data_IF_394810171473
#
_entry.id   IF_394810171473
#
_cell.length_a   1.000
_cell.length_b   1.000
_cell.length_c   1.000
_cell.angle_alpha   90.00
_cell.angle_beta   90.00
_cell.angle_gamma   90.00
#
_symmetry.space_group_name_H-M   'P 1'
#
loop_
_entity.id
_entity.type
_entity.pdbx_description
1 polymer ?
#
# COMPACT_ATOMS: atom_id res chain seq x y z
N UNK A 1 12.69 -3.80 1.34
CA UNK A 1 11.70 -3.83 1.90
C UNK A 1 10.31 -4.54 1.82
N UNK A 2 10.29 -4.82 0.34
CA UNK A 2 9.10 -5.57 -0.10
C UNK A 2 9.45 -7.57 0.27
N UNK A 3 10.18 -7.27 0.94
CA UNK A 3 11.17 -9.12 1.13
C UNK A 3 10.54 -8.93 2.84
N UNK A 4 10.48 -7.75 3.26
CA UNK A 4 10.48 -7.72 5.14
C UNK A 4 9.27 -7.79 5.27
N UNK A 5 7.86 -7.25 4.63
CA UNK A 5 6.84 -7.05 4.60
C UNK A 5 6.17 -8.62 4.36
N UNK A 6 6.53 -9.31 3.64
CA UNK A 6 5.81 -10.54 3.28
C UNK A 6 6.55 -11.60 4.36
N UNK A 7 7.50 -11.08 5.19
CA UNK A 7 8.24 -12.47 5.86
C UNK A 7 7.70 -12.35 6.90
N UNK A 8 7.41 -10.66 7.79
CA UNK A 8 6.35 -10.20 8.91
C UNK A 8 5.40 -11.08 8.37
N UNK A 9 4.46 -10.86 7.15
CA UNK A 9 3.03 -11.46 7.32
C UNK A 9 2.96 -13.17 7.64
N UNK A 10 4.55 -13.82 7.08
CA UNK A 10 4.55 -15.36 7.13
C UNK A 10 4.93 -15.52 8.48
N UNK A 11 5.76 -14.77 9.34
CA UNK A 11 6.03 -14.81 10.31
C UNK A 11 5.13 -14.95 11.31
N UNK A 12 4.15 -13.52 11.56
CA UNK A 12 2.94 -13.66 12.83
C UNK A 12 1.59 -14.17 12.17
N UNK A 13 1.58 -14.61 10.63
CA UNK A 13 0.80 -15.42 10.38
C UNK A 13 1.03 -17.07 11.50
N UNK A 14 1.99 -17.28 11.26
CA UNK A 14 2.44 -18.64 11.87
C UNK A 14 2.77 -18.83 13.40
N UNK A 15 2.05 -17.27 14.16
CA UNK A 15 2.51 -17.02 15.38
C UNK A 15 1.17 -17.23 16.55
N UNK A 16 1.27 -18.92 17.28
CA UNK A 16 -0.25 -19.04 18.13
C UNK A 16 -0.64 -17.83 18.37
N UNK A 17 -2.07 -17.86 18.55
CA UNK A 17 -2.92 -16.90 19.44
C UNK A 17 -2.47 -15.17 18.81
N UNK A 18 -1.82 -15.45 17.45
CA UNK A 18 -2.18 -14.17 16.88
C UNK A 18 -3.00 -13.95 16.04
N UNK A 19 -3.80 -13.38 15.45
CA UNK A 19 -5.17 -12.87 14.43
C UNK A 19 -5.17 -11.52 14.09
N UNK A 20 -4.18 -11.23 12.93
CA UNK A 20 -4.04 -9.61 12.57
C UNK A 20 -5.10 -9.93 11.98
N UNK A 21 -6.04 -8.40 12.01
CA UNK A 21 -6.95 -7.80 10.96
C UNK A 21 -6.58 -7.66 9.57
N UNK A 22 -5.34 -7.14 9.56
CA UNK A 22 -5.16 -6.71 7.99
C UNK A 22 -3.33 -6.75 8.20
N UNK A 23 -2.92 -6.29 6.98
CA UNK A 23 -1.36 -6.45 6.52
C UNK A 23 -0.92 -4.96 5.82
N UNK A 24 0.25 -4.60 6.81
CA UNK A 24 0.74 -3.43 5.99
C UNK A 24 2.30 -2.94 5.42
N UNK A 25 1.60 -2.48 3.92
CA UNK A 25 2.97 -2.45 3.58
C UNK A 25 3.86 -0.86 4.40
N UNK A 26 5.48 -1.52 4.42
CA UNK A 26 5.58 -0.39 5.38
C UNK A 26 6.42 0.79 4.91
N UNK A 27 6.31 0.68 3.24
CA UNK A 27 6.36 2.07 2.21
C UNK A 27 5.13 3.02 2.54
N UNK A 28 5.55 3.97 1.36
CA UNK A 28 4.44 5.30 1.67
C UNK A 28 4.58 5.67 0.21
N UNK A 29 3.13 6.06 -0.29
CA UNK A 29 2.79 6.62 -1.41
C UNK A 29 2.79 8.56 -1.32
N UNK A 30 3.09 9.36 -1.82
CA UNK A 30 3.65 10.51 -1.53
C UNK A 30 3.09 11.60 -2.96
N UNK A 31 3.17 12.70 -2.85
CA UNK A 31 2.14 13.33 -3.90
C UNK A 31 3.91 14.10 -4.65
N UNK A 32 4.74 14.01 -4.19
CA UNK A 32 5.55 14.32 -4.88
C UNK A 32 6.17 13.67 -6.02
N UNK A 33 7.01 12.50 -5.58
CA UNK A 33 7.42 11.28 -6.56
C UNK A 33 6.58 10.30 -7.79
N UNK A 34 4.93 10.50 -7.14
CA UNK A 34 4.08 9.65 -7.66
C UNK A 34 3.14 10.44 -8.75
N UNK A 35 3.68 11.94 -8.97
CA UNK A 35 2.66 13.03 -9.83
C UNK A 35 2.34 12.41 -11.35
N UNK A 36 3.14 11.98 -11.53
CA UNK A 36 3.28 11.68 -13.06
C UNK A 36 2.66 10.40 -13.68
N UNK A 37 1.66 9.84 -14.48
CA UNK A 37 1.22 8.52 -14.70
C UNK A 37 2.43 7.69 -15.07
N UNK A 38 3.34 7.71 -15.96
CA UNK A 38 4.60 7.23 -16.24
C UNK A 38 5.36 6.53 -14.67
N UNK A 39 5.70 7.38 -13.70
CA UNK A 39 5.59 7.02 -12.66
C UNK A 39 5.32 5.87 -11.85
N UNK A 40 3.70 6.20 -12.14
CA UNK A 40 2.79 5.25 -11.25
C UNK A 40 2.57 4.02 -12.12
N UNK A 41 3.10 3.99 -13.10
CA UNK A 41 3.08 2.09 -13.39
C UNK A 41 3.75 1.07 -12.59
N UNK A 42 5.03 1.46 -12.24
CA UNK A 42 5.54 0.64 -11.54
C UNK A 42 5.69 0.05 -9.95
N UNK A 43 4.90 1.62 -9.75
CA UNK A 43 4.14 1.66 -8.37
C UNK A 43 3.37 0.61 -8.09
N UNK A 44 2.33 0.81 -9.51
CA UNK A 44 0.70 -0.03 -9.30
C UNK A 44 1.48 -1.54 -9.52
N UNK A 45 2.38 -1.74 -10.49
CA UNK A 45 2.58 -3.39 -10.41
C UNK A 45 3.18 -3.45 -9.34
N UNK A 46 4.26 -3.21 -8.93
CA UNK A 46 4.59 -3.53 -7.54
C UNK A 46 3.66 -3.70 -6.44
N UNK A 47 2.56 -3.00 -6.13
CA UNK A 47 1.17 -3.06 -5.29
C UNK A 47 0.78 -4.33 -5.61
N UNK A 48 -0.09 -4.26 -6.46
CA UNK A 48 -0.65 -5.89 -7.32
C UNK A 48 0.04 -7.14 -7.05
N UNK A 49 1.84 -6.75 -7.17
CA UNK A 49 2.38 -7.97 -6.72
C UNK A 49 2.79 -8.13 -5.09
N UNK A 50 2.97 -7.24 -4.45
CA UNK A 50 2.99 -7.45 -3.05
C UNK A 50 1.49 -7.75 -2.11
N UNK A 51 0.05 -7.14 -2.81
CA UNK A 51 -1.20 -7.44 -2.64
C UNK A 51 -0.94 -8.91 -2.57
N UNK A 52 -0.91 -9.86 -3.93
CA UNK A 52 -0.96 -11.16 -4.52
C UNK A 52 -0.31 -11.98 -3.28
N UNK A 53 1.33 -11.87 -3.09
CA UNK A 53 2.21 -12.02 -2.33
C UNK A 53 1.78 -12.48 -0.75
N UNK A 54 1.14 -11.40 -0.28
CA UNK A 54 0.56 -11.59 1.27
C UNK A 54 -0.36 -12.35 1.20
N UNK A 55 -1.17 -12.29 -0.13
CA UNK A 55 -3.08 -13.01 0.17
C UNK A 55 -2.82 -14.24 0.27
N UNK A 56 -1.97 -14.96 -0.69
CA UNK A 56 -1.40 -16.25 -0.69
C UNK A 56 -1.17 -17.10 1.00
N UNK A 57 -0.23 -16.17 2.25
CA UNK A 57 0.10 -16.14 3.16
C UNK A 57 -1.54 -15.97 3.79
N UNK A 58 -1.78 -15.02 3.65
CA UNK A 58 -3.29 -14.85 4.66
C UNK A 58 -4.24 -14.14 3.76
N UNK A 59 -5.88 -14.50 4.01
CA UNK A 59 -6.76 -13.34 3.52
C UNK A 59 -7.02 -12.26 3.98
N UNK A 60 -6.50 -12.03 4.97
CA UNK A 60 -6.36 -10.43 5.29
C UNK A 60 -5.91 -9.35 4.67
N UNK A 61 -7.29 -8.45 4.45
CA UNK A 61 -6.92 -6.91 3.88
C UNK A 61 -5.65 -6.49 4.07
N UNK A 62 -4.68 -6.01 2.95
CA UNK A 62 -3.72 -5.37 2.68
C UNK A 62 -3.58 -3.70 2.68
N UNK A 63 -3.09 -3.08 3.54
CA UNK A 63 -3.24 -1.30 3.70
C UNK A 63 -1.79 -0.73 3.20
N UNK A 64 -1.57 0.39 3.01
CA UNK A 64 -0.51 1.12 2.71
C UNK A 64 -0.82 2.51 3.03
N UNK A 65 -0.02 3.44 3.92
CA UNK A 65 -0.53 4.82 3.91
C UNK A 65 -0.42 5.61 2.29
N UNK A 66 -0.61 7.16 2.56
CA UNK A 66 -0.15 7.73 1.34
C UNK A 66 -0.56 9.16 1.99
N UNK A 67 0.10 10.46 1.15
CA UNK A 67 0.02 11.81 2.03
C UNK A 67 0.47 12.32 0.85
N UNK A 68 -0.45 14.11 1.28
CA UNK A 68 0.00 15.09 0.32
C UNK A 68 0.69 16.13 0.79
N UNK A 69 1.62 16.83 0.09
CA UNK A 69 2.07 18.21 0.68
C UNK A 69 2.51 19.18 -0.34
N UNK A 70 1.26 19.00 -1.57
CA UNK A 70 0.79 19.80 -2.40
C UNK A 70 2.15 20.10 -3.35
N UNK A 71 2.33 18.81 -4.23
CA UNK A 71 2.62 18.79 -5.14
C UNK A 71 2.32 17.99 -6.51
N UNK A 72 1.22 18.10 -5.85
CA UNK A 72 -0.31 17.13 -6.79
C UNK A 72 -1.84 17.91 -6.84
N UNK A 73 -2.19 18.00 -7.71
CA UNK A 73 -3.45 18.46 -7.87
C UNK A 73 -4.56 17.64 -6.79
N UNK A 74 -5.54 18.10 -6.41
CA UNK A 74 -6.58 17.32 -5.34
C UNK A 74 -6.97 16.48 -6.39
N UNK A 75 -7.51 16.87 -7.24
CA UNK A 75 -7.81 15.62 -8.56
C UNK A 75 -6.59 14.63 -9.17
N UNK A 76 -5.99 15.19 -9.21
CA UNK A 76 -4.22 14.53 -9.43
C UNK A 76 -3.83 13.05 -8.49
N UNK A 77 -4.12 13.49 -7.24
CA UNK A 77 -3.95 12.67 -6.04
C UNK A 77 -5.72 11.70 -5.96
N UNK A 78 -6.53 12.52 -6.31
CA UNK A 78 -7.79 11.08 -6.48
C UNK A 78 -7.33 10.10 -7.39
N UNK A 79 -6.94 10.23 -8.77
CA UNK A 79 -6.91 9.71 -9.66
C UNK A 79 -5.89 8.66 -8.84
N UNK A 80 -4.82 9.23 -8.30
CA UNK A 80 -3.96 7.82 -7.83
C UNK A 80 -4.28 7.07 -7.25
N UNK A 81 -5.06 7.69 -6.13
CA UNK A 81 -5.27 6.05 -5.17
C UNK A 81 -6.83 5.36 -5.78
N UNK A 82 -7.51 6.16 -6.62
CA UNK A 82 -8.57 5.03 -7.46
C UNK A 82 -7.49 4.32 -7.90
N UNK A 83 -6.51 4.79 -8.47
CA UNK A 83 -5.13 3.78 -9.55
C UNK A 83 -5.06 2.21 -8.32
N UNK A 84 -4.47 2.97 -7.02
CA UNK A 84 -3.82 2.53 -6.11
C UNK A 84 -5.04 1.29 -5.69
N UNK A 85 -6.09 1.24 -5.42
CA UNK A 85 -7.43 0.55 -4.82
C UNK A 85 -7.80 -0.96 -6.08
N UNK A 86 -7.32 -0.43 -7.34
CA UNK A 86 -7.00 -1.23 -8.40
C UNK A 86 -6.14 -2.69 -7.89
N UNK A 87 -5.30 -2.48 -7.16
CA UNK A 87 -4.48 -3.67 -7.21
C UNK A 87 -4.69 -4.12 -6.01
N UNK A 88 -5.90 -3.81 -5.11
CA UNK A 88 -6.50 -4.88 -4.25
C UNK A 88 -5.89 -4.36 -2.81
N UNK A 89 -5.07 -3.18 -2.55
CA UNK A 89 -4.50 -2.53 -1.54
C UNK A 89 -5.13 -1.10 -1.08
N UNK A 90 -5.55 -1.68 0.16
CA UNK A 90 -6.53 -0.44 0.44
C UNK A 90 -5.33 0.85 1.23
N UNK A 91 -5.78 2.10 0.98
CA UNK A 91 -5.36 3.20 1.08
C UNK A 91 -5.57 3.96 2.57
N UNK A 92 -5.03 4.29 2.78
CA UNK A 92 -4.75 4.90 4.70
C UNK A 92 -4.18 6.15 4.07
N UNK A 93 -5.01 7.58 3.77
CA UNK A 93 -4.64 9.27 3.73
C UNK A 93 -4.18 9.50 4.90
N UNK A 94 -3.14 9.71 5.16
CA UNK A 94 -2.45 10.61 6.15
C UNK A 94 -2.94 11.95 5.40
N UNK A 95 -3.78 12.99 6.10
CA UNK A 95 -3.48 14.47 6.15
C UNK A 95 -3.05 15.31 7.26
N UNK A 96 -2.05 14.56 7.62
CA UNK A 96 -1.15 15.68 8.63
C UNK A 96 -2.10 16.00 9.92
N UNK A 97 -3.15 15.59 10.13
CA UNK A 97 -3.94 15.89 11.40
C UNK A 97 -3.78 15.49 12.39
N UNK A 98 -2.12 14.87 12.97
CA UNK A 98 -1.79 13.89 13.73
C UNK A 98 -2.23 13.91 15.11
#
# INVERSE_FOLDING_TARGET
>A
RRSSDLQQARLWSAAPGVTPDGWYISAEIDDLNWRSEAARQPLLTWLNNAQRLISDVSAKPVYISSFFAGNMSPDGYRQLLEQVKTTGVNVWVQDGSG
#
